data_IF_601569077029
#
_entry.id   IF_601569077029
#
_cell.length_a   1.000
_cell.length_b   1.000
_cell.length_c   1.000
_cell.angle_alpha   90.00
_cell.angle_beta   90.00
_cell.angle_gamma   90.00
#
_symmetry.space_group_name_H-M   'P 1'
#
loop_
_entity.id
_entity.type
_entity.pdbx_description
1 polymer ?
#
# COMPACT_ATOMS: atom_id res chain seq x y z
N UNK A 1 -28.78 -14.23 -8.31
CA UNK A 1 -27.57 -13.88 -8.25
C UNK A 1 -27.28 -12.62 -7.31
N UNK A 2 -27.75 -12.14 -7.35
CA UNK A 2 -27.73 -10.77 -6.35
C UNK A 2 -27.89 -10.97 -5.15
N UNK A 3 -27.87 -12.53 -4.61
CA UNK A 3 -28.26 -12.48 -3.24
C UNK A 3 -27.08 -12.74 -2.51
N UNK A 4 -26.42 -13.63 -3.69
CA UNK A 4 -25.10 -14.24 -3.32
C UNK A 4 -23.66 -13.31 -3.05
N UNK A 5 -23.78 -11.74 -3.93
CA UNK A 5 -23.10 -11.12 -4.16
C UNK A 5 -23.31 -10.04 -2.87
N UNK A 6 -24.50 -9.73 -2.09
CA UNK A 6 -24.88 -8.83 -1.27
C UNK A 6 -24.14 -9.44 -0.11
N UNK A 7 -24.40 -10.89 0.21
CA UNK A 7 -23.90 -11.78 1.24
C UNK A 7 -22.46 -11.60 1.64
N UNK A 8 -21.73 -11.90 0.52
CA UNK A 8 -20.02 -11.43 0.43
C UNK A 8 -19.32 -10.31 0.87
N UNK A 9 -20.08 -9.32 0.24
CA UNK A 9 -19.66 -7.89 0.50
C UNK A 9 -19.95 -7.43 1.63
N UNK A 10 -21.05 -7.68 2.16
CA UNK A 10 -21.87 -7.82 3.77
C UNK A 10 -20.94 -8.10 4.88
N UNK A 11 -20.29 -9.49 4.57
CA UNK A 11 -19.67 -9.77 5.45
C UNK A 11 -17.62 -9.32 5.46
N UNK A 12 -17.55 -9.16 4.64
CA UNK A 12 -16.56 -8.09 3.81
C UNK A 12 -16.31 -6.82 5.03
N UNK A 13 -17.23 -6.16 4.95
CA UNK A 13 -17.66 -5.15 5.80
C UNK A 13 -17.54 -4.88 7.51
N UNK A 14 -18.27 -5.88 7.43
CA UNK A 14 -18.90 -6.03 8.50
C UNK A 14 -17.34 -6.94 9.26
N UNK A 15 -16.60 -7.78 9.07
CA UNK A 15 -15.68 -8.21 9.51
C UNK A 15 -14.58 -7.37 9.30
N UNK A 16 -14.05 -6.48 8.55
CA UNK A 16 -13.60 -5.08 8.59
C UNK A 16 -13.34 -4.31 9.39
N UNK A 17 -15.14 -3.71 10.07
CA UNK A 17 -15.83 -3.12 10.93
C UNK A 17 -15.88 -3.55 12.05
N UNK A 18 -15.45 -4.77 12.35
CA UNK A 18 -15.36 -5.80 13.72
C UNK A 18 -13.57 -5.70 14.02
N UNK A 19 -12.77 -5.97 13.33
CA UNK A 19 -11.05 -5.76 13.54
C UNK A 19 -10.91 -4.26 13.99
N UNK A 20 -10.49 -4.64 15.03
CA UNK A 20 -9.91 -3.02 15.54
C UNK A 20 -8.78 -2.77 15.02
N UNK A 21 -7.50 -3.69 14.33
CA UNK A 21 -6.38 -3.48 13.73
C UNK A 21 -6.76 -2.80 12.67
N UNK A 22 -8.00 -3.24 11.43
CA UNK A 22 -8.47 -2.49 10.39
C UNK A 22 -9.08 -1.42 10.85
N UNK A 23 -9.73 -0.90 11.58
CA UNK A 23 -10.46 0.10 12.15
C UNK A 23 -9.29 1.07 12.55
N UNK A 24 -8.65 0.91 13.16
CA UNK A 24 -7.12 1.83 13.85
C UNK A 24 -6.44 2.08 12.55
N UNK A 25 -6.32 1.23 11.76
CA UNK A 25 -6.00 1.93 10.20
C UNK A 25 -6.17 2.81 9.31
N UNK A 26 -7.30 2.22 9.01
CA UNK A 26 -8.77 3.00 8.57
C UNK A 26 -8.82 4.43 8.94
N UNK A 27 -8.79 4.51 10.13
CA UNK A 27 -9.07 5.62 11.08
C UNK A 27 -8.07 6.73 10.86
N UNK A 28 -6.53 6.03 11.07
CA UNK A 28 -5.11 7.04 10.73
C UNK A 28 -5.12 7.32 9.49
N UNK A 29 -5.69 6.46 8.09
CA UNK A 29 -5.75 7.22 6.60
C UNK A 29 -6.90 7.82 6.47
N UNK A 30 -7.58 7.94 7.20
CA UNK A 30 -9.01 8.78 6.78
C UNK A 30 -8.38 10.12 7.50
N UNK A 31 -7.77 10.03 8.77
CA UNK A 31 -7.23 11.43 8.63
C UNK A 31 -6.16 11.89 8.05
N UNK A 32 -5.41 11.47 7.97
CA UNK A 32 -3.91 11.64 6.66
C UNK A 32 -4.45 12.46 5.44
N UNK A 33 -5.64 11.57 5.32
CA UNK A 33 -6.66 12.03 3.34
C UNK A 33 -7.33 13.16 4.44
N UNK A 34 -7.84 14.07 5.13
CA UNK A 34 -8.28 15.13 5.55
C UNK A 34 -7.60 15.93 5.61
N UNK A 35 -6.57 15.56 6.57
CA UNK A 35 -5.65 16.41 6.75
C UNK A 35 -5.00 17.22 5.21
N UNK A 36 -4.53 15.68 4.34
CA UNK A 36 -4.49 16.21 2.93
C UNK A 36 -5.52 17.30 2.12
N UNK A 37 -6.57 17.31 2.32
CA UNK A 37 -7.68 17.32 1.60
C UNK A 37 -7.73 19.32 2.72
N UNK A 38 -7.82 19.44 3.25
CA UNK A 38 -8.45 20.48 4.40
C UNK A 38 -7.32 21.22 4.67
N UNK A 39 -6.15 20.39 4.86
CA UNK A 39 -4.86 21.15 5.71
C UNK A 39 -4.99 22.35 5.10
N UNK A 40 -4.08 22.43 3.57
CA UNK A 40 -4.24 23.65 3.00
C UNK A 40 -4.89 24.93 3.17
N UNK A 41 -5.75 24.92 3.48
CA UNK A 41 -7.06 25.96 4.24
C UNK A 41 -6.70 26.43 5.45
N UNK A 42 -6.40 25.51 6.00
CA UNK A 42 -6.07 25.55 7.70
C UNK A 42 -4.45 25.75 8.24
N UNK A 43 -3.68 25.20 7.50
CA UNK A 43 -2.18 26.11 7.77
C UNK A 43 -2.06 27.23 6.70
N UNK A 44 -1.26 27.60 7.54
CA UNK A 44 0.06 28.77 6.82
C UNK A 44 0.19 28.38 5.38
N UNK A 45 0.33 29.30 3.96
CA UNK A 45 1.34 29.06 2.96
C UNK A 45 2.37 28.01 3.01
N UNK A 46 2.47 27.10 2.75
CA UNK A 46 3.56 26.23 2.65
C UNK A 46 4.61 26.57 1.62
N UNK A 47 4.75 27.38 1.04
CA UNK A 47 5.64 28.45 0.19
C UNK A 47 6.00 29.70 0.52
N UNK A 48 5.14 29.96 1.42
CA UNK A 48 5.87 31.11 1.83
C UNK A 48 6.89 31.58 2.92
N UNK A 49 7.75 32.16 2.32
CA UNK A 49 8.98 32.90 3.32
C UNK A 49 8.52 33.53 4.81
N UNK A 50 8.73 33.09 5.73
CA UNK A 50 7.74 33.45 6.81
C UNK A 50 8.54 34.42 7.72
N UNK A 51 9.54 33.42 8.03
CA UNK A 51 10.43 33.82 9.13
C UNK A 51 12.17 33.56 8.75
N UNK A 52 13.00 33.60 9.68
CA UNK A 52 14.18 33.09 9.62
C UNK A 52 14.54 31.73 9.52
N UNK A 53 15.45 31.29 8.58
CA UNK A 53 15.70 30.30 8.24
C UNK A 53 16.02 28.66 10.02
N UNK A 54 15.61 27.76 9.28
CA UNK A 54 16.03 26.67 11.03
C UNK A 54 15.60 27.40 11.87
N UNK A 55 14.02 28.13 12.30
CA UNK A 55 13.85 28.43 13.39
C UNK A 55 13.45 27.34 14.49
N UNK A 56 13.80 27.19 15.49
CA UNK A 56 13.64 26.17 16.23
C UNK A 56 11.61 26.51 16.20
N UNK A 57 10.79 25.51 16.68
CA UNK A 57 9.15 25.44 17.27
C UNK A 57 9.41 26.30 18.31
N UNK A 58 8.17 26.91 17.92
CA UNK A 58 7.65 28.71 18.43
C UNK A 58 6.02 28.38 18.31
N UNK A 59 5.33 29.14 19.14
CA UNK A 59 3.55 29.84 19.12
C UNK A 59 3.22 30.15 17.48
N UNK A 60 4.13 30.55 16.74
CA UNK A 60 4.15 30.87 15.74
C UNK A 60 4.30 30.03 14.23
N UNK A 61 4.67 28.65 14.92
CA UNK A 61 5.67 27.82 14.23
C UNK A 61 5.35 26.96 15.08
N UNK A 62 4.40 26.19 14.97
CA UNK A 62 4.32 24.78 15.85
C UNK A 62 5.49 23.70 15.64
N UNK A 63 6.27 23.72 14.19
CA UNK A 63 6.75 22.57 13.71
C UNK A 63 7.99 23.30 13.44
N UNK A 64 8.35 24.45 14.09
CA UNK A 64 9.34 25.68 13.57
C UNK A 64 9.44 25.54 11.93
N UNK A 65 10.52 26.27 11.44
CA UNK A 65 10.61 26.84 9.69
C UNK A 65 12.24 25.68 9.53
N UNK A 66 12.41 25.44 7.70
CA UNK A 66 13.04 24.79 7.01
C UNK A 66 14.11 25.58 7.12
N UNK A 67 15.39 25.24 6.33
CA UNK A 67 16.63 26.31 5.80
C UNK A 67 15.87 27.09 4.31
N UNK A 68 14.58 27.18 4.44
CA UNK A 68 14.17 28.38 3.06
C UNK A 68 13.32 29.44 3.77
N UNK A 69 13.09 29.11 5.50
CA UNK A 69 12.21 30.00 6.28
C UNK A 69 11.00 29.81 6.24
N UNK A 70 10.95 28.50 5.75
CA UNK A 70 9.33 28.12 5.40
C UNK A 70 8.53 27.11 6.79
N UNK A 71 7.14 27.08 7.41
CA UNK A 71 6.58 26.71 7.68
C UNK A 71 6.27 24.98 8.08
N UNK A 72 7.11 24.40 9.18
CA UNK A 72 7.37 22.44 8.67
C UNK A 72 6.11 21.85 8.94
N UNK A 73 5.39 22.83 9.62
CA UNK A 73 3.71 21.81 10.09
C UNK A 73 3.11 21.95 8.91
N UNK A 74 2.87 23.19 8.03
CA UNK A 74 2.40 23.75 6.77
C UNK A 74 2.94 22.57 5.50
N UNK A 75 4.13 22.22 5.36
CA UNK A 75 4.99 21.70 4.37
C UNK A 75 4.66 19.99 4.39
N UNK A 76 4.62 19.83 5.91
CA UNK A 76 4.52 17.98 6.26
C UNK A 76 2.82 17.50 6.11
N UNK A 77 2.10 18.86 6.33
CA UNK A 77 0.57 18.78 6.27
C UNK A 77 0.25 18.66 4.55
N UNK A 78 0.62 19.59 3.89
CA UNK A 78 0.37 19.57 1.92
C UNK A 78 1.35 18.31 1.15
N UNK A 79 2.61 18.25 1.85
CA UNK A 79 3.31 16.92 1.46
C UNK A 79 2.39 15.96 1.19
N UNK A 80 1.72 15.62 2.72
CA UNK A 80 0.78 14.02 2.88
C UNK A 80 0.13 14.15 1.05
N UNK A 81 -0.79 14.78 0.76
CA UNK A 81 -1.33 15.34 -0.70
C UNK A 81 -1.14 14.72 -1.95
N UNK A 82 0.30 14.97 -2.55
CA UNK A 82 1.19 14.39 -3.18
C UNK A 82 1.79 12.85 -3.16
N UNK A 83 1.97 12.72 -2.24
CA UNK A 83 2.46 11.36 -1.55
C UNK A 83 1.44 10.85 -1.30
N UNK A 84 0.55 10.72 -0.65
CA UNK A 84 -0.81 9.64 -0.90
C UNK A 84 -1.31 9.48 -1.70
N UNK A 85 -1.46 10.81 -3.02
CA UNK A 85 -1.59 10.31 -4.04
C UNK A 85 -1.04 9.62 -5.21
N UNK A 86 0.37 9.55 -5.22
CA UNK A 86 1.21 9.02 -6.07
C UNK A 86 1.23 7.80 -5.16
N UNK A 87 1.65 7.57 -4.15
CA UNK A 87 0.84 6.10 -4.11
C UNK A 87 0.31 5.12 -4.02
N UNK A 88 -0.84 5.74 -3.82
CA UNK A 88 -1.86 4.93 -4.42
C UNK A 88 -2.52 5.02 -5.51
N UNK A 89 -2.22 5.80 -6.26
CA UNK A 89 -2.40 5.74 -7.88
C UNK A 89 -1.22 4.85 -8.93
N UNK A 90 -0.36 4.81 -8.02
CA UNK A 90 0.63 3.86 -7.93
C UNK A 90 0.45 2.49 -7.87
N UNK A 91 -0.35 2.07 -6.71
CA UNK A 91 -1.11 0.58 -6.15
C UNK A 91 -2.38 0.16 -6.87
N UNK A 92 -3.11 1.07 -7.48
CA UNK A 92 -4.19 0.83 -8.41
C UNK A 92 -3.64 0.28 -9.50
N UNK A 93 -2.40 1.05 -10.51
CA UNK A 93 -2.15 0.17 -11.46
C UNK A 93 -1.71 -0.20 -11.14
N UNK A 94 -0.39 -0.79 -10.65
CA UNK A 94 0.02 -2.08 -10.47
C UNK A 94 -0.31 -2.66 -10.22
N UNK A 95 -1.99 -3.26 -9.64
CA UNK A 95 -2.71 -4.34 -9.15
C UNK A 95 -3.39 -4.73 -10.34
N UNK A 96 -3.92 -3.47 -11.29
CA UNK A 96 -4.69 -3.67 -12.16
C UNK A 96 -4.00 -4.31 -13.71
N UNK A 97 -3.10 -3.59 -13.65
CA UNK A 97 -1.47 -4.46 -14.96
C UNK A 97 -1.43 -5.46 -14.35
N UNK A 98 -0.84 -5.89 -13.09
CA UNK A 98 -0.45 -7.29 -12.49
C UNK A 98 -1.74 -8.09 -12.94
N UNK A 99 -3.03 -7.65 -12.73
CA UNK A 99 -4.01 -8.60 -12.46
C UNK A 99 -4.96 -9.06 -14.09
N UNK A 100 -4.46 -8.29 -14.76
CA UNK A 100 -4.64 -7.77 -16.23
C UNK A 100 -3.57 -9.50 -16.75
N UNK A 101 -2.69 -8.88 -16.81
CA UNK A 101 -0.98 -10.01 -17.30
C UNK A 101 -0.98 -11.49 -16.46
N UNK A 102 -1.00 -11.18 -14.89
CA UNK A 102 -1.43 -12.16 -14.05
C UNK A 102 -2.50 -13.48 -14.54
N UNK A 103 -3.76 -12.54 -14.59
CA UNK A 103 -5.29 -13.01 -14.31
C UNK A 103 -5.08 -14.07 -16.09
N UNK A 104 -4.70 -12.87 -17.26
CA UNK A 104 -4.53 -13.70 -18.78
C UNK A 104 -3.59 -14.74 -18.67
N UNK A 105 -2.38 -14.75 -18.07
CA UNK A 105 -1.51 -15.93 -18.25
C UNK A 105 -2.10 -17.15 -17.48
N UNK A 106 -2.44 -16.98 -15.93
CA UNK A 106 -3.00 -18.00 -15.06
C UNK A 106 -3.97 -18.71 -15.66
N UNK A 107 -5.26 -18.08 -16.48
CA UNK A 107 -6.01 -18.61 -16.76
C UNK A 107 -5.95 -19.63 -17.90
N UNK A 108 -6.05 -18.86 -19.00
CA UNK A 108 -5.67 -19.54 -20.27
C UNK A 108 -4.20 -20.60 -20.56
N UNK A 109 -3.07 -20.23 -19.51
CA UNK A 109 -1.94 -21.33 -19.86
C UNK A 109 -1.41 -21.70 -21.06
N UNK A 110 -0.49 -22.60 -21.26
CA UNK A 110 0.04 -22.89 -22.61
C UNK A 110 1.50 -21.59 -22.70
N UNK A 111 1.39 -21.26 -24.38
CA UNK A 111 1.92 -20.85 -25.07
C UNK A 111 1.84 -18.97 -24.16
N UNK A 112 0.56 -18.96 -23.84
CA UNK A 112 0.38 -17.47 -23.39
C UNK A 112 0.73 -17.37 -22.33
N UNK A 113 0.82 -18.04 -21.50
CA UNK A 113 1.33 -18.43 -20.36
C UNK A 113 2.98 -18.44 -20.39
N UNK A 114 3.54 -19.18 -20.85
CA UNK A 114 4.91 -19.13 -21.66
C UNK A 114 5.47 -17.48 -21.94
N UNK A 115 4.97 -16.78 -22.51
CA UNK A 115 4.98 -15.74 -23.12
C UNK A 115 4.99 -14.56 -21.96
N UNK A 116 3.86 -14.55 -21.31
CA UNK A 116 3.40 -13.74 -20.61
C UNK A 116 4.56 -13.82 -18.70
N UNK A 117 4.96 -15.33 -18.88
CA UNK A 117 5.78 -15.57 -17.80
C UNK A 117 7.05 -15.01 -17.90
N UNK A 118 7.31 -15.21 -19.45
CA UNK A 118 8.98 -14.63 -19.65
C UNK A 118 9.18 -13.61 -19.25
N UNK A 119 8.28 -12.44 -19.66
CA UNK A 119 8.29 -11.46 -19.50
C UNK A 119 7.94 -10.65 -18.00
N UNK A 120 7.49 -11.76 -17.27
CA UNK A 120 7.32 -11.00 -16.05
C UNK A 120 8.47 -11.46 -15.13
N UNK A 121 9.20 -12.37 -15.81
CA UNK A 121 10.55 -13.04 -15.20
C UNK A 121 11.35 -11.98 -15.79
N UNK A 122 11.61 -11.75 -16.84
CA UNK A 122 12.45 -10.60 -17.35
C UNK A 122 12.63 -9.00 -16.07
N UNK A 123 11.59 -8.82 -16.19
CA UNK A 123 11.05 -7.33 -14.52
C UNK A 123 11.57 -7.83 -13.62
N UNK A 124 10.84 -8.99 -13.32
CA UNK A 124 11.72 -9.81 -11.45
C UNK A 124 12.91 -9.47 -11.76
N UNK A 125 13.91 -10.04 -12.38
CA UNK A 125 15.10 -9.88 -12.34
C UNK A 125 16.16 -8.81 -12.58
N UNK A 126 15.32 -7.39 -13.15
CA UNK A 126 15.77 -5.95 -13.48
C UNK A 126 16.17 -5.61 -11.85
N UNK A 127 17.49 -5.43 -11.70
CA UNK A 127 17.59 -4.54 -10.10
C UNK A 127 16.67 -3.23 -10.33
N UNK A 128 15.51 -3.51 -9.50
CA UNK A 128 14.28 -2.40 -8.87
C UNK A 128 14.96 -1.21 -9.60
N UNK A 129 15.50 -1.20 -8.18
CA UNK A 129 16.33 0.45 -7.35
C UNK A 129 17.27 1.37 -8.69
N UNK A 130 18.17 0.49 -9.13
CA UNK A 130 18.89 0.81 -10.39
C UNK A 130 17.94 1.75 -11.37
N UNK A 131 17.11 0.77 -11.98
CA UNK A 131 16.26 1.13 -12.86
C UNK A 131 15.44 2.61 -12.90
N UNK A 132 14.89 2.17 -11.26
CA UNK A 132 13.78 3.58 -10.96
C UNK A 132 14.70 4.70 -11.38
N UNK A 133 15.81 4.95 -10.80
CA UNK A 133 17.37 5.80 -10.81
C UNK A 133 17.17 5.93 -11.86
N UNK A 134 17.71 5.39 -13.01
CA UNK A 134 18.03 5.74 -14.30
C UNK A 134 16.42 6.28 -15.21
N UNK A 135 15.81 5.64 -14.74
CA UNK A 135 14.09 6.23 -15.07
C UNK A 135 13.74 7.63 -15.44
N UNK A 136 14.04 8.11 -13.81
CA UNK A 136 14.18 9.03 -12.99
C UNK A 136 14.43 10.20 -13.20
N UNK A 137 15.91 9.77 -13.85
CA UNK A 137 16.84 10.83 -13.99
C UNK A 137 16.86 11.67 -15.88
N UNK A 138 16.24 10.31 -16.35
CA UNK A 138 16.23 10.70 -18.05
C UNK A 138 14.76 11.69 -18.65
N UNK A 139 14.06 11.18 -17.32
CA UNK A 139 12.38 11.70 -18.15
C UNK A 139 12.19 13.30 -16.87
N UNK A 140 11.58 13.80 -17.55
CA UNK A 140 11.05 15.49 -16.51
C UNK A 140 10.54 15.05 -15.32
N UNK A 141 11.23 15.59 -14.84
CA UNK A 141 10.79 15.57 -13.30
C UNK A 141 9.36 16.00 -12.97
N UNK A 142 8.84 15.42 -12.21
CA UNK A 142 7.19 15.36 -11.46
C UNK A 142 6.59 14.22 -10.78
N UNK A 143 5.53 13.94 -10.77
CA UNK A 143 4.67 13.18 -9.60
C UNK A 143 3.70 12.38 -10.83
N UNK A 144 3.65 12.51 -12.40
CA UNK A 144 3.10 11.50 -12.90
C UNK A 144 4.55 10.64 -13.51
N UNK A 145 5.89 11.26 -13.72
CA UNK A 145 6.82 10.61 -13.82
C UNK A 145 7.29 9.78 -13.06
N UNK A 146 6.89 9.79 -11.50
CA UNK A 146 7.52 8.73 -10.81
C UNK A 146 6.49 7.96 -10.38
N UNK A 147 5.19 8.06 -10.52
CA UNK A 147 3.64 7.50 -10.77
C UNK A 147 3.92 6.54 -11.64
N UNK A 148 4.76 6.64 -13.37
CA UNK A 148 5.04 6.39 -14.51
C UNK A 148 6.35 5.25 -14.02
N UNK A 149 7.40 5.39 -13.43
CA UNK A 149 8.43 4.76 -13.11
C UNK A 149 8.32 3.91 -12.39
N UNK A 150 7.56 4.23 -11.51
CA UNK A 150 7.68 3.01 -10.08
C UNK A 150 6.20 2.12 -10.57
N UNK A 151 4.88 2.26 -11.41
CA UNK A 151 4.04 1.47 -12.20
C UNK A 151 5.22 0.36 -12.94
N UNK A 152 5.65 1.47 -14.04
CA UNK A 152 6.45 0.15 -15.07
C UNK A 152 7.60 -0.66 -14.26
N UNK A 153 7.80 -0.25 -12.84
CA UNK A 153 9.07 -1.64 -12.12
C UNK A 153 8.30 -2.47 -11.34
N UNK A 154 6.85 -1.82 -10.82
CA UNK A 154 6.33 -2.43 -9.43
C UNK A 154 5.29 -3.49 -10.12
N UNK A 155 4.67 -3.73 -11.05
CA UNK A 155 3.61 -4.57 -11.66
C UNK A 155 4.25 -6.25 -11.56
N UNK A 156 5.32 -6.41 -11.86
CA UNK A 156 5.87 -8.28 -12.44
C UNK A 156 5.15 -8.55 -11.12
N UNK A 157 5.73 -8.20 -9.96
CA UNK A 157 5.56 -9.05 -8.99
C UNK A 157 4.04 -8.93 -8.41
N UNK A 158 3.10 -8.17 -8.97
CA UNK A 158 1.46 -8.46 -8.72
C UNK A 158 1.30 -9.79 -9.33
N UNK A 159 1.75 -9.15 -10.61
CA UNK A 159 1.31 -10.48 -12.01
C UNK A 159 1.85 -11.42 -11.47
N UNK A 160 2.81 -12.00 -11.14
CA UNK A 160 3.21 -13.15 -10.81
C UNK A 160 2.32 -14.15 -9.50
N UNK A 161 2.04 -13.14 -8.33
CA UNK A 161 1.15 -13.59 -7.23
C UNK A 161 -0.60 -13.68 -7.60
N UNK A 162 -0.75 -12.83 -8.56
CA UNK A 162 -1.79 -12.87 -9.25
C UNK A 162 -1.97 -14.87 -10.15
N UNK A 163 -1.14 -14.83 -11.10
CA UNK A 163 -1.12 -15.97 -12.01
C UNK A 163 -0.99 -16.84 -11.44
N UNK A 164 -0.15 -17.07 -10.17
CA UNK A 164 -0.23 -18.22 -9.16
C UNK A 164 -1.61 -18.48 -8.71
N UNK A 165 -2.52 -17.60 -8.17
CA UNK A 165 -4.18 -17.91 -7.83
C UNK A 165 -4.92 -18.00 -8.67
N UNK A 166 -4.85 -17.57 -10.29
CA UNK A 166 -5.60 -17.73 -11.26
C UNK A 166 -5.81 -19.35 -11.26
N UNK A 167 -4.24 -19.56 -11.51
CA UNK A 167 -3.91 -21.40 -11.87
C UNK A 167 -4.83 -21.47 -11.03
N UNK A 168 -4.74 -22.19 -9.58
CA UNK A 168 -5.09 -22.72 -8.35
C UNK A 168 -6.58 -22.42 -8.26
N UNK A 169 -7.42 -21.36 -8.85
CA UNK A 169 -8.71 -21.08 -9.14
C UNK A 169 -9.38 -21.80 -10.22
N UNK A 170 -8.30 -21.95 -11.58
CA UNK A 170 -8.61 -22.40 -12.59
C UNK A 170 -8.73 -23.90 -12.76
N UNK A 171 -8.30 -23.95 -11.46
CA UNK A 171 -8.54 -26.37 -11.07
C UNK A 171 -9.80 -26.46 -10.76
N UNK A 172 -10.53 -25.23 -10.22
CA UNK A 172 -11.60 -25.96 -9.04
C UNK A 172 -13.20 -26.46 -9.99
N UNK A 173 -13.54 -26.90 -9.01
CA UNK A 173 -15.16 -27.80 -9.88
C UNK A 173 -15.35 -26.87 -10.53
N UNK A 174 -16.16 -25.87 -9.76
CA UNK A 174 -17.31 -24.61 -10.52
C UNK A 174 -16.46 -23.77 -11.48
N UNK A 175 -15.30 -23.26 -12.18
CA UNK A 175 -14.93 -23.58 -12.88
C UNK A 175 -14.89 -24.04 -14.09
N UNK A 176 -14.87 -25.84 -13.87
CA UNK A 176 -15.03 -26.60 -14.57
C UNK A 176 -16.36 -26.85 -15.49
N UNK A 177 -17.42 -26.45 -14.03
CA UNK A 177 -18.84 -26.53 -14.28
C UNK A 177 -19.31 -25.24 -15.23
N UNK A 178 -18.94 -24.24 -15.07
CA UNK A 178 -18.76 -23.24 -16.21
C UNK A 178 -18.95 -23.25 -17.46
N UNK A 179 -17.34 -23.62 -17.71
CA UNK A 179 -17.24 -24.26 -18.82
C UNK A 179 -17.89 -25.28 -19.55
N UNK A 180 -18.17 -25.94 -19.06
CA UNK A 180 -19.62 -27.31 -19.35
C UNK A 180 -20.79 -26.85 -19.91
N UNK A 181 -20.94 -25.52 -18.77
CA UNK A 181 -22.22 -24.90 -18.70
C UNK A 181 -22.17 -23.83 -20.20
N UNK A 182 -21.05 -24.00 -20.70
CA UNK A 182 -20.75 -23.11 -22.32
C UNK A 182 -20.71 -21.54 -21.98
N UNK A 183 -20.29 -21.38 -20.66
CA UNK A 183 -19.84 -19.76 -20.23
C UNK A 183 -18.92 -19.01 -20.64
N UNK A 184 -18.67 -17.82 -21.37
CA UNK A 184 -17.86 -17.20 -22.09
C UNK A 184 -16.37 -17.37 -21.16
N UNK A 185 -15.43 -17.51 -21.62
CA UNK A 185 -14.12 -17.21 -20.53
C UNK A 185 -13.77 -15.85 -20.20
N UNK A 186 -14.27 -14.78 -20.55
CA UNK A 186 -13.96 -13.87 -19.73
C UNK A 186 -15.04 -13.73 -18.87
N UNK A 187 -16.17 -14.04 -19.09
CA UNK A 187 -17.30 -14.18 -17.65
C UNK A 187 -17.04 -14.88 -17.14
N UNK A 188 -16.09 -16.00 -17.08
CA UNK A 188 -15.66 -16.76 -15.91
C UNK A 188 -14.65 -16.30 -14.97
N UNK A 189 -12.82 -15.34 -15.82
CA UNK A 189 -12.23 -15.24 -15.40
C UNK A 189 -12.58 -13.60 -14.08
N UNK A 190 -13.73 -12.65 -14.91
CA UNK A 190 -14.37 -11.16 -13.98
C UNK A 190 -15.27 -11.58 -13.42
N UNK A 191 -16.45 -12.68 -13.73
CA UNK A 191 -17.51 -12.65 -12.53
C UNK A 191 -17.48 -14.11 -11.92
N UNK A 192 -16.80 -14.99 -12.00
CA UNK A 192 -16.62 -16.42 -10.98
C UNK A 192 -15.09 -16.09 -10.13
N UNK A 193 -14.21 -16.14 -10.74
CA UNK A 193 -12.76 -16.03 -10.41
C UNK A 193 -12.79 -14.82 -9.63
N UNK A 194 -12.27 -13.60 -10.54
CA UNK A 194 -11.89 -12.38 -9.58
C UNK A 194 -12.50 -11.87 -8.47
N UNK A 195 -13.75 -12.14 -7.84
CA UNK A 195 -14.65 -11.90 -7.06
C UNK A 195 -13.69 -12.47 -5.98
N UNK A 196 -13.73 -14.04 -6.21
CA UNK A 196 -12.82 -14.93 -5.00
C UNK A 196 -11.56 -14.08 -4.61
N UNK A 197 -10.87 -13.36 -5.70
CA UNK A 197 -9.58 -13.19 -5.34
C UNK A 197 -9.68 -11.57 -4.66
N UNK A 198 -10.80 -11.33 -4.60
CA UNK A 198 -11.06 -9.73 -4.32
C UNK A 198 -10.08 -9.16 -2.87
N UNK A 199 -10.09 -9.86 -1.63
CA UNK A 199 -8.91 -10.49 -0.90
C UNK A 199 -7.15 -10.12 -1.41
N UNK A 200 -6.81 -10.95 -2.02
CA UNK A 200 -5.65 -11.19 -2.65
C UNK A 200 -5.10 -9.67 -3.15
N UNK A 201 -6.46 -8.85 -4.13
CA UNK A 201 -5.81 -7.60 -4.56
C UNK A 201 -6.12 -6.61 -3.76
N UNK A 202 -6.65 -6.48 -2.47
CA UNK A 202 -6.88 -5.79 -1.72
C UNK A 202 -5.67 -5.89 -0.72
N UNK A 203 -4.90 -6.88 -0.52
CA UNK A 203 -3.77 -6.59 -0.09
C UNK A 203 -2.39 -6.49 -0.98
N UNK A 204 -3.01 -6.77 -1.95
CA UNK A 204 -1.60 -6.50 -2.96
C UNK A 204 -1.72 -4.60 -3.35
N UNK A 205 -2.73 -4.01 -3.46
CA UNK A 205 -3.21 -2.65 -3.49
C UNK A 205 -1.86 -2.16 -2.33
N UNK A 206 -3.10 -2.83 -1.04
CA UNK A 206 -2.00 -1.96 0.27
C UNK A 206 -0.61 -2.04 -0.04
N UNK A 207 0.07 -3.44 -0.13
CA UNK A 207 1.42 -3.59 -0.06
C UNK A 207 2.33 -2.57 -1.54
N UNK A 208 1.68 -3.00 -2.61
CA UNK A 208 1.98 -2.09 -3.39
C UNK A 208 2.01 -0.30 -3.29
N UNK A 209 0.96 0.59 -2.25
CA UNK A 209 0.94 1.34 -2.26
C UNK A 209 1.76 1.76 -1.02
N UNK A 210 2.09 0.77 -0.30
CA UNK A 210 3.12 0.68 0.89
C UNK A 210 4.78 1.16 -0.01
N UNK A 211 4.90 0.16 -1.13
CA UNK A 211 6.18 0.20 -1.48
C UNK A 211 6.45 1.42 -2.57
N UNK A 212 5.24 2.48 -3.04
CA UNK A 212 4.97 2.97 -3.75
C UNK A 212 5.65 4.54 -3.12
N UNK A 213 5.01 4.53 -2.08
CA UNK A 213 5.27 6.04 -1.09
C UNK A 213 7.01 5.74 -0.69
N UNK A 214 7.52 4.45 -0.29
CA UNK A 214 8.68 4.38 -0.04
C UNK A 214 9.62 4.91 -1.24
N UNK A 215 9.19 3.99 -2.33
CA UNK A 215 10.34 4.12 -3.19
C UNK A 215 10.48 5.62 -3.78
N UNK A 216 8.71 6.30 -3.92
CA UNK A 216 8.56 7.83 -4.16
C UNK A 216 9.66 8.99 -3.16
N UNK A 217 9.77 8.75 -2.13
CA UNK A 217 10.48 9.20 -0.81
C UNK A 217 11.64 9.45 -0.84
N UNK A 218 12.01 7.92 -1.23
CA UNK A 218 13.77 7.19 -1.61
C UNK A 218 14.03 8.10 -2.87
N UNK A 219 13.39 8.35 -4.28
CA UNK A 219 13.49 8.84 -5.38
C UNK A 219 13.62 10.26 -5.07
N UNK A 220 12.49 11.31 -4.65
CA UNK A 220 12.59 12.41 -3.97
C UNK A 220 13.67 12.49 -3.06
N UNK A 221 14.09 11.98 -2.48
CA UNK A 221 15.18 12.15 -1.30
C UNK A 221 16.95 12.42 -1.99
N UNK A 222 16.74 11.39 -3.11
CA UNK A 222 17.96 11.71 -3.79
C UNK A 222 18.02 12.41 -5.31
N UNK A 223 16.84 13.21 -4.98
CA UNK A 223 16.33 15.17 -5.72
C UNK A 223 16.06 14.27 -7.41
N UNK A 224 15.70 13.38 -7.88
CA UNK A 224 14.90 12.14 -8.51
C UNK A 224 13.35 12.86 -9.09
N UNK A 225 12.68 13.67 -8.47
CA UNK A 225 11.85 14.03 -8.05
C UNK A 225 11.80 15.85 -8.51
N UNK A 226 10.96 16.33 -8.71
CA UNK A 226 10.32 18.03 -8.40
C UNK A 226 10.56 18.68 -7.60
N UNK A 227 11.85 19.10 -7.36
CA UNK A 227 12.02 19.59 -5.79
C UNK A 227 11.07 21.17 -5.85
N UNK A 228 10.97 21.26 -6.46
CA UNK A 228 9.87 22.42 -6.25
C UNK A 228 8.15 22.03 -5.76
N UNK A 229 7.77 20.60 -5.76
CA UNK A 229 6.57 20.02 -5.72
C UNK A 229 6.69 19.49 -4.09
N UNK A 230 5.73 20.11 -3.09
CA UNK A 230 5.82 19.98 -1.90
C UNK A 230 5.06 18.55 -1.76
N UNK A 231 6.02 17.47 -1.32
CA UNK A 231 5.93 16.25 -0.99
C UNK A 231 6.76 15.31 0.87
N UNK A 232 6.44 14.82 0.98
CA UNK A 232 7.57 14.06 1.94
C UNK A 232 9.09 13.55 1.67
N UNK A 233 9.50 13.19 0.34
CA UNK A 233 10.36 13.15 -0.31
C UNK A 233 11.51 14.28 -0.21
N UNK A 234 10.51 15.10 -1.30
CA UNK A 234 11.33 16.89 -1.00
C UNK A 234 11.50 17.67 -0.02
N UNK A 235 10.61 17.18 1.17
CA UNK A 235 10.59 17.85 2.71
C UNK A 235 11.85 17.20 3.36
N UNK A 236 12.54 15.66 2.56
CA UNK A 236 13.56 14.93 2.91
C UNK A 236 14.64 15.68 3.11
N UNK A 237 14.35 15.57 1.21
CA UNK A 237 15.49 16.54 0.42
C UNK A 237 16.12 17.39 1.03
N UNK A 238 15.37 18.51 0.97
CA UNK A 238 15.67 20.05 1.69
C UNK A 238 16.35 19.92 3.16
N UNK A 239 15.49 19.32 4.10
CA UNK A 239 16.18 18.91 5.36
C UNK A 239 17.71 18.53 5.42
N UNK A 240 17.84 17.69 4.78
CA UNK A 240 18.95 17.23 4.39
C UNK A 240 20.49 18.33 3.39
N UNK A 241 19.84 18.88 2.85
CA UNK A 241 20.67 19.81 1.64
C UNK A 241 20.97 21.16 3.28
N UNK A 242 19.90 21.64 3.94
CA UNK A 242 19.87 22.42 4.47
C UNK A 242 21.00 21.96 6.03
N UNK A 243 21.16 20.65 5.37
CA UNK A 243 22.45 20.27 7.05
C UNK A 243 21.61 19.98 8.00
N UNK A 244 20.27 19.77 8.04
CA UNK A 244 19.34 19.82 9.30
C UNK A 244 19.94 19.09 10.61
N UNK A 245 20.67 17.67 10.06
CA UNK A 245 20.91 16.93 11.10
C UNK A 245 22.60 17.52 11.99
N UNK A 246 23.44 18.38 11.26
CA UNK A 246 24.34 19.00 11.90
C UNK A 246 23.99 20.19 12.76
N UNK A 247 23.18 21.03 12.25
CA UNK A 247 22.76 21.70 13.05
C UNK A 247 21.60 21.46 14.06
N UNK A 248 21.34 20.52 14.59
CA UNK A 248 20.29 20.00 15.15
C UNK A 248 18.55 20.54 14.95
N UNK A 249 18.59 20.35 13.82
CA UNK A 249 17.10 20.93 13.25
C UNK A 249 16.31 19.70 13.03
N UNK A 250 16.04 18.62 13.98
CA UNK A 250 15.61 17.81 14.29
C UNK A 250 14.28 17.83 13.81
N UNK A 251 13.61 18.91 14.05
CA UNK A 251 11.86 19.26 13.34
C UNK A 251 11.58 19.50 12.03
N UNK A 252 12.60 19.70 11.02
CA UNK A 252 13.11 19.56 9.76
C UNK A 252 12.76 18.28 9.08
N UNK A 253 13.08 17.01 9.83
CA UNK A 253 12.64 15.83 9.08
C UNK A 253 12.13 14.84 9.70
N UNK A 254 12.08 14.96 11.29
CA UNK A 254 11.00 14.16 12.32
C UNK A 254 9.64 14.17 12.16
N UNK A 255 9.19 15.34 12.10
CA UNK A 255 7.73 15.17 11.71
C UNK A 255 7.41 14.55 10.36
N UNK A 256 8.01 14.71 9.25
CA UNK A 256 7.91 14.07 7.89
C UNK A 256 8.39 12.59 7.70
N UNK A 257 8.90 12.06 8.35
CA UNK A 257 9.73 10.70 8.71
C UNK A 257 8.28 9.70 9.43
N UNK A 258 8.34 10.72 10.71
CA UNK A 258 6.84 10.19 11.18
C UNK A 258 5.89 9.78 10.37
N UNK A 259 5.32 10.75 9.87
CA UNK A 259 4.15 11.04 8.84
C UNK A 259 4.21 9.73 7.83
N UNK A 260 5.89 9.18 7.24
CA UNK A 260 5.83 8.49 6.47
C UNK A 260 5.39 7.00 7.30
N UNK A 261 6.15 6.97 8.28
CA UNK A 261 6.34 5.76 9.31
C UNK A 261 4.50 5.34 9.53
N UNK A 262 3.64 6.55 10.45
CA UNK A 262 2.53 6.13 10.84
C UNK A 262 1.45 6.04 10.05
N UNK A 263 1.73 6.50 8.43
CA UNK A 263 0.93 5.93 7.02
C UNK A 263 1.10 4.38 5.92
N UNK A 264 2.46 4.28 6.56
CA UNK A 264 2.86 3.01 6.02
C UNK A 264 2.23 1.83 7.15
N UNK A 265 2.60 1.98 8.40
CA UNK A 265 2.17 1.16 9.66
C UNK A 265 0.47 1.76 9.59
N UNK A 266 -0.35 2.16 9.72
CA UNK A 266 -2.06 2.14 9.55
C UNK A 266 -2.18 1.52 7.92
N UNK A 267 -1.07 1.83 6.96
CA UNK A 267 -1.60 1.11 5.77
C UNK A 267 -1.24 -0.98 5.79
N UNK A 268 -0.79 -1.23 7.10
CA UNK A 268 0.08 -2.57 7.21
C UNK A 268 -1.34 -3.17 8.15
N UNK A 269 -1.53 -2.43 9.31
CA UNK A 269 -3.05 -2.52 10.00
C UNK A 269 -4.35 -2.78 9.24
N UNK A 270 -4.30 -2.33 7.94
CA UNK A 270 -5.29 -2.80 7.35
C UNK A 270 -5.08 -3.99 6.63
N UNK A 271 -4.08 -4.01 6.03
CA UNK A 271 -3.56 -5.51 5.52
C UNK A 271 -3.77 -6.52 6.37
N UNK A 272 -3.16 -6.68 7.60
CA UNK A 272 -3.62 -7.39 8.57
C UNK A 272 -5.16 -7.61 8.62
N UNK A 273 -5.91 -7.07 8.83
CA UNK A 273 -7.14 -6.91 9.03
C UNK A 273 -7.78 -7.49 8.32
N UNK A 274 -7.83 -7.19 6.34
CA UNK A 274 -8.47 -7.82 5.80
C UNK A 274 -7.36 -9.32 5.84
N UNK A 275 -6.57 -10.12 5.94
CA UNK A 275 -5.53 -11.40 6.28
C UNK A 275 -6.75 -11.77 7.44
N UNK A 276 -6.71 -10.77 8.49
CA UNK A 276 -7.91 -12.12 9.24
C UNK A 276 -8.86 -12.19 9.28
N UNK A 277 -9.87 -11.40 8.24
CA UNK A 277 -10.82 -11.79 7.88
C UNK A 277 -11.45 -12.54 6.33
N UNK A 278 -10.07 -12.78 5.74
CA UNK A 278 -10.38 -13.82 4.74
C UNK A 278 -9.57 -14.71 5.38
N UNK A 279 -8.95 -15.66 6.09
CA UNK A 279 -8.34 -16.18 6.79
C UNK A 279 -9.34 -17.40 7.64
N UNK A 280 -9.84 -18.71 7.00
CA UNK A 280 -10.45 -18.99 8.08
C UNK A 280 -9.98 -20.14 9.05
N UNK A 281 -8.86 -19.73 9.16
CA UNK A 281 -7.71 -20.69 9.80
C UNK A 281 -7.72 -19.53 11.16
N UNK A 282 -7.25 -18.25 10.67
CA UNK A 282 -6.94 -17.10 11.89
C UNK A 282 -8.41 -17.05 12.22
N UNK A 283 -9.32 -17.23 11.63
CA UNK A 283 -11.41 -16.99 12.57
C UNK A 283 -11.13 -18.26 13.75
N UNK A 284 -10.74 -19.54 12.85
CA UNK A 284 -11.15 -20.43 14.24
C UNK A 284 -10.18 -20.38 15.23
N UNK A 285 -8.52 -20.13 15.38
CA UNK A 285 -8.27 -20.04 16.28
C UNK A 285 -8.27 -19.05 17.26
N UNK A 286 -8.94 -17.53 16.24
CA UNK A 286 -9.78 -16.50 17.44
C UNK A 286 -11.01 -17.22 18.25
N UNK A 287 -11.99 -17.71 17.72
CA UNK A 287 -12.80 -18.03 18.11
C UNK A 287 -12.62 -19.52 19.56
N UNK A 288 -11.46 -20.04 18.90
CA UNK A 288 -10.97 -20.84 20.10
C UNK A 288 -10.61 -20.47 21.06
N UNK A 289 -9.41 -19.36 20.98
CA UNK A 289 -8.68 -18.63 22.77
C UNK A 289 -9.83 -18.01 22.73
N UNK A 290 -11.24 -17.20 22.39
CA UNK A 290 -12.21 -16.41 23.10
C UNK A 290 -12.53 -17.93 23.78
N UNK A 291 -13.33 -18.79 23.32
CA UNK A 291 -13.83 -19.90 23.95
C UNK A 291 -13.05 -20.89 24.92
N UNK A 292 -11.88 -20.73 25.09
CA UNK A 292 -10.88 -21.60 25.96
C UNK A 292 -11.32 -20.66 27.83
N UNK A 293 -11.48 -21.61 28.68
CA UNK A 293 -11.73 -21.13 30.07
C UNK A 293 -9.92 -20.29 30.64
N UNK A 294 -9.50 -19.64 31.38
CA UNK A 294 -8.48 -19.31 31.41
C UNK A 294 -7.83 -19.43 32.49
N UNK A 295 -8.12 -20.28 32.94
CA UNK A 295 -7.70 -21.75 34.00
C UNK A 295 -6.75 -22.70 33.24
N UNK A 296 -7.52 -22.66 32.10
CA UNK A 296 -6.65 -23.95 30.70
C UNK A 296 -5.49 -23.43 29.84
N UNK A 297 -5.76 -22.23 29.65
CA UNK A 297 -4.38 -21.80 29.00
C UNK A 297 -3.46 -21.34 29.10
N UNK A 298 -3.02 -21.57 30.57
CA UNK A 298 -2.02 -21.54 32.25
C UNK A 298 -1.06 -22.57 31.45
N UNK A 299 -1.67 -24.24 31.53
CA UNK A 299 -1.10 -25.31 31.48
C UNK A 299 -0.60 -25.87 30.60
N UNK A 300 -0.47 -24.94 29.05
CA UNK A 300 0.47 -25.36 27.82
C UNK A 300 0.35 -26.72 27.11
N UNK A 301 -1.22 -27.42 27.63
CA UNK A 301 -1.58 -28.62 26.69
C UNK A 301 -2.23 -28.74 25.44
N UNK A 302 -1.72 -28.48 24.80
CA UNK A 302 -2.04 -28.88 23.04
C UNK A 302 -3.16 -29.38 22.75
N UNK A 303 -3.92 -29.70 22.49
CA UNK A 303 -4.98 -30.48 21.65
C UNK A 303 -4.77 -32.14 21.37
N UNK A 304 -3.31 -32.37 21.14
CA UNK A 304 -2.52 -33.65 20.92
C UNK A 304 -2.06 -34.60 21.83
N UNK A 305 -1.78 -33.71 23.15
CA UNK A 305 -1.67 -34.60 24.53
C UNK A 305 -2.38 -35.01 25.31
N UNK A 306 -3.01 -36.22 24.87
CA UNK A 306 -4.04 -37.49 25.86
C UNK A 306 -2.89 -37.64 26.99
N UNK A 307 -3.15 -37.35 28.24
CA UNK A 307 -2.19 -38.02 29.24
C UNK A 307 -2.80 -39.46 29.36
N UNK A 308 -2.46 -40.29 28.92
CA UNK A 308 -3.08 -41.50 29.31
C UNK A 308 -2.23 -42.10 30.97
N UNK A 309 -3.43 -41.98 31.74
CA UNK A 309 -3.21 -42.71 32.47
C UNK A 309 -4.08 -43.96 32.59
#
# INVERSE_FOLDING_TARGET
>A
MDYIHNSIFTRWITGIIQNRKAVTGVGIIFLFIVLAIFGPFITQDPTAFLSTPLSPPSWEHWLGTNGQGQDVLAQTISGARQTLMVGFTTGIMVVLIGALIGGISGYYGGRIDDLLSLLINVFLVMPGLPLMVILASWLPPGPATLTGVLVLTGWAWNARVIRSQMMTFRSRDFVSAAIVSGERNIRIIVIEIMPRMLSLLASSFIGASIYAIGAQVGLEFLGLGDVSTITWGTNLYWASNDMALLTGSWWTFVPTGLSIAIVSFALTLINFGIDEVTNPRLISERVWRENIPRDKAVNGITPVVKDHE
#
